data_IF_298895447262
#
_entry.id   IF_298895447262
#
_cell.length_a   1.000
_cell.length_b   1.000
_cell.length_c   1.000
_cell.angle_alpha   90.00
_cell.angle_beta   90.00
_cell.angle_gamma   90.00
#
_symmetry.space_group_name_H-M   'P 1'
#
loop_
_entity.id
_entity.type
_entity.pdbx_description
1 polymer ?
#
# COMPACT_ATOMS: atom_id res chain seq x y z
N UNK A 1 -14.00 58.35 -36.40
CA UNK A 1 -12.78 57.43 -36.87
C UNK A 1 -11.15 57.91 -35.94
N UNK A 2 -10.98 57.18 -35.28
CA UNK A 2 -9.56 56.95 -34.32
C UNK A 2 -9.13 55.92 -33.73
N UNK A 3 -9.51 54.98 -33.47
CA UNK A 3 -8.72 53.78 -32.87
C UNK A 3 -7.52 54.32 -31.84
N UNK A 4 -7.37 54.15 -31.19
CA UNK A 4 -6.30 53.78 -30.14
C UNK A 4 -6.28 52.45 -29.50
N UNK A 5 -5.96 51.78 -29.80
CA UNK A 5 -4.62 50.96 -29.34
C UNK A 5 -4.70 50.49 -27.55
N UNK A 6 -5.52 49.15 -27.45
CA UNK A 6 -4.80 48.69 -25.96
C UNK A 6 -3.50 48.77 -25.56
N UNK A 7 -3.53 48.51 -24.66
CA UNK A 7 -2.27 47.54 -24.12
C UNK A 7 -2.76 47.06 -22.25
N UNK A 8 -2.90 45.61 -22.82
CA UNK A 8 -2.64 44.61 -21.76
C UNK A 8 -1.16 44.78 -21.44
N UNK A 9 -0.78 44.58 -20.30
CA UNK A 9 0.34 45.04 -19.96
C UNK A 9 0.70 43.92 -18.48
N UNK A 10 1.12 43.12 -18.34
CA UNK A 10 1.66 41.97 -17.27
C UNK A 10 0.75 42.20 -15.74
N UNK A 11 0.22 41.19 -15.93
CA UNK A 11 -0.11 40.12 -14.23
C UNK A 11 0.59 38.60 -15.16
N UNK A 12 1.50 38.44 -14.79
CA UNK A 12 2.56 37.45 -14.78
C UNK A 12 3.78 37.39 -14.06
N UNK A 13 3.86 37.12 -12.49
CA UNK A 13 5.06 37.44 -12.15
C UNK A 13 4.45 36.70 -10.92
N UNK A 14 3.46 35.95 -10.28
CA UNK A 14 3.35 35.14 -9.17
C UNK A 14 3.38 33.67 -9.30
N UNK A 15 3.67 32.95 -10.38
CA UNK A 15 3.89 31.41 -10.51
C UNK A 15 5.49 31.35 -10.48
N UNK A 16 6.29 32.21 -10.40
CA UNK A 16 8.40 31.97 -9.90
C UNK A 16 8.23 31.37 -8.65
N UNK A 17 7.75 31.63 -7.45
CA UNK A 17 8.24 31.86 -6.34
C UNK A 17 8.09 30.11 -5.78
N UNK A 18 6.90 29.65 -6.48
CA UNK A 18 7.18 27.92 -5.52
C UNK A 18 8.05 27.00 -5.82
N UNK A 19 8.68 27.42 -6.62
CA UNK A 19 9.69 26.06 -7.53
C UNK A 19 11.24 25.87 -6.20
N UNK A 20 11.16 26.41 -4.61
CA UNK A 20 12.45 26.19 -4.04
C UNK A 20 11.93 25.62 -2.29
N UNK A 21 10.51 25.41 -2.36
CA UNK A 21 10.86 24.00 -1.10
C UNK A 21 11.15 22.53 -1.60
N UNK A 22 12.32 22.88 -0.94
CA UNK A 22 13.37 21.67 -1.37
C UNK A 22 12.03 20.14 -0.84
N UNK A 23 11.89 19.91 -1.87
CA UNK A 23 11.10 18.00 -1.96
C UNK A 23 11.84 17.63 -0.55
N UNK A 24 11.62 17.65 0.28
CA UNK A 24 12.04 16.81 1.66
C UNK A 24 11.12 15.49 1.32
N UNK A 25 11.44 14.74 0.68
CA UNK A 25 10.40 13.34 0.52
C UNK A 25 9.72 13.37 1.53
N UNK A 26 8.49 13.35 1.76
CA UNK A 26 7.17 13.61 2.75
C UNK A 26 7.67 11.80 2.96
N UNK A 27 7.91 11.39 4.08
CA UNK A 27 8.49 10.27 4.44
C UNK A 27 6.95 9.18 4.97
N UNK A 28 6.08 8.85 3.78
CA UNK A 28 4.91 8.17 3.66
C UNK A 28 5.29 7.11 5.10
N UNK A 29 4.05 6.64 6.10
CA UNK A 29 4.28 5.75 6.67
C UNK A 29 3.79 4.33 6.10
N UNK A 30 3.83 3.41 5.71
CA UNK A 30 2.98 2.15 5.61
C UNK A 30 2.22 1.47 6.75
N UNK A 31 1.24 1.23 6.14
CA UNK A 31 -0.18 0.82 6.93
C UNK A 31 -1.27 -0.36 6.18
N UNK A 32 -1.30 -1.22 7.49
CA UNK A 32 -1.70 -2.24 6.63
C UNK A 32 -3.18 -2.43 6.59
N UNK A 33 -3.57 -2.89 4.96
CA UNK A 33 -4.79 -2.86 4.39
C UNK A 33 -5.11 -4.19 4.58
N UNK A 34 -6.73 -4.16 4.57
CA UNK A 34 -8.06 -5.29 5.22
C UNK A 34 -7.58 -6.20 6.57
N UNK A 35 -6.64 -6.79 6.98
CA UNK A 35 -6.13 -7.26 7.92
C UNK A 35 -5.47 -6.25 8.72
N UNK A 36 -5.56 -6.10 10.08
CA UNK A 36 -5.11 -4.82 10.76
C UNK A 36 -4.05 -5.56 11.91
N UNK A 37 -4.18 -6.95 12.22
CA UNK A 37 -3.13 -7.43 12.76
C UNK A 37 -2.98 -9.37 12.86
N UNK A 38 -2.49 -9.76 13.27
CA UNK A 38 -2.26 -11.38 13.28
C UNK A 38 -1.72 -11.56 14.51
N UNK A 39 -2.31 -12.46 15.75
CA UNK A 39 -2.16 -13.08 16.94
C UNK A 39 -0.55 -13.27 17.16
N UNK A 40 -0.25 -13.03 17.80
CA UNK A 40 1.23 -13.39 18.35
C UNK A 40 2.52 -12.54 17.23
N UNK A 41 1.63 -12.01 16.55
CA UNK A 41 2.61 -11.24 15.44
C UNK A 41 2.52 -9.82 15.98
N UNK A 42 4.16 -8.85 16.31
CA UNK A 42 4.36 -7.65 15.81
C UNK A 42 5.18 -7.34 14.58
N UNK A 43 5.09 -5.73 13.85
CA UNK A 43 5.74 -5.26 12.71
C UNK A 43 6.37 -4.14 13.09
N UNK A 44 7.05 -3.44 13.46
CA UNK A 44 7.49 -2.00 13.58
C UNK A 44 7.46 -1.47 12.70
N UNK A 45 6.80 -0.18 12.84
CA UNK A 45 6.33 0.93 11.70
C UNK A 45 7.30 0.79 11.10
N UNK A 46 7.37 1.36 9.51
CA UNK A 46 8.49 1.24 9.10
C UNK A 46 7.52 2.48 7.44
N UNK A 47 8.30 2.98 6.84
CA UNK A 47 8.21 4.24 6.08
C UNK A 47 8.75 3.84 4.74
N UNK A 48 8.34 4.62 3.67
CA UNK A 48 9.17 5.32 2.45
C UNK A 48 10.69 5.45 2.66
N UNK A 49 11.33 4.65 2.00
CA UNK A 49 13.02 4.79 2.42
C UNK A 49 13.44 3.75 2.97
N UNK A 50 12.83 3.24 3.82
CA UNK A 50 13.27 1.94 4.66
C UNK A 50 13.84 0.91 3.85
N UNK A 51 14.96 0.32 4.36
CA UNK A 51 15.85 -1.05 3.91
C UNK A 51 15.50 -2.21 4.13
N UNK A 52 14.79 -1.96 5.89
CA UNK A 52 14.50 -3.27 6.38
C UNK A 52 13.55 -3.12 7.22
N UNK A 53 12.68 -4.15 7.62
CA UNK A 53 11.55 -4.03 8.36
C UNK A 53 11.59 -5.45 9.69
N UNK A 54 11.48 -4.56 11.02
CA UNK A 54 11.22 -5.60 11.96
C UNK A 54 10.06 -6.19 12.36
N UNK A 55 10.25 -7.35 13.20
CA UNK A 55 9.33 -8.25 12.87
C UNK A 55 9.12 -9.59 14.37
N UNK A 56 8.33 -9.23 14.71
CA UNK A 56 8.64 -10.46 16.09
C UNK A 56 7.26 -11.54 15.48
N UNK A 57 7.69 -12.54 15.34
CA UNK A 57 6.59 -13.68 15.29
C UNK A 57 6.15 -14.96 15.76
N UNK A 58 7.42 -14.62 17.15
CA UNK A 58 7.43 -15.70 18.06
C UNK A 58 8.51 -16.61 17.79
N UNK A 59 9.37 -17.28 18.62
CA UNK A 59 10.35 -17.92 19.21
C UNK A 59 10.46 -18.85 18.06
N UNK A 60 11.75 -18.67 16.87
CA UNK A 60 12.01 -19.76 15.82
C UNK A 60 10.45 -19.81 14.45
N UNK A 61 9.58 -18.70 14.41
CA UNK A 61 8.46 -18.16 13.38
C UNK A 61 9.40 -17.87 12.43
N UNK A 62 8.61 -18.22 11.11
CA UNK A 62 9.03 -17.74 9.69
C UNK A 62 8.22 -16.73 9.21
N UNK A 63 9.28 -15.97 8.56
CA UNK A 63 8.81 -14.26 8.17
C UNK A 63 9.33 -14.46 6.52
N UNK A 64 8.17 -14.50 5.56
CA UNK A 64 8.75 -14.51 3.92
C UNK A 64 7.71 -13.42 3.85
N UNK A 65 8.70 -12.65 3.43
CA UNK A 65 8.08 -10.93 2.47
C UNK A 65 8.26 -10.93 1.40
N UNK A 66 7.18 -10.34 0.55
CA UNK A 66 6.90 -9.88 -0.79
C UNK A 66 7.04 -8.55 -1.05
N UNK A 67 7.66 -7.93 -2.05
CA UNK A 67 7.40 -6.47 -2.38
C UNK A 67 6.52 -6.71 -3.91
N UNK A 68 5.46 -6.52 -4.12
CA UNK A 68 4.50 -5.92 -5.98
C UNK A 68 4.44 -7.50 -6.06
N UNK A 69 4.30 -8.23 -4.88
CA UNK A 69 4.07 -9.85 -5.56
C UNK A 69 5.26 -10.75 -5.67
N UNK A 70 6.10 -10.19 -5.76
CA UNK A 70 7.83 -10.90 -5.87
C UNK A 70 8.36 -11.08 -4.35
N UNK A 71 8.76 -12.55 -4.13
CA UNK A 71 9.13 -12.81 -2.96
C UNK A 71 10.60 -12.33 -2.58
N UNK A 72 11.18 -12.08 -1.75
CA UNK A 72 12.58 -11.73 -1.43
C UNK A 72 13.02 -13.21 -0.67
N UNK A 73 14.03 -13.49 -1.65
CA UNK A 73 14.58 -14.42 -1.23
C UNK A 73 15.86 -14.19 -0.59
N UNK A 74 16.16 -15.25 1.05
CA UNK A 74 17.34 -14.74 2.17
C UNK A 74 17.70 -16.08 1.75
N UNK A 75 19.34 -16.04 1.77
CA UNK A 75 20.31 -17.78 1.84
C UNK A 75 19.83 -17.85 2.73
N UNK A 76 20.39 -19.44 3.32
CA UNK A 76 20.46 -19.88 4.76
C UNK A 76 21.23 -19.64 5.49
N UNK A 77 21.21 -19.55 6.47
CA UNK A 77 22.26 -19.20 7.93
C UNK A 77 23.10 -20.57 7.79
N UNK A 78 24.68 -20.76 8.08
CA UNK A 78 25.37 -21.95 8.53
C UNK A 78 25.47 -21.53 9.91
N UNK A 79 25.23 -22.24 10.65
CA UNK A 79 25.74 -22.47 12.21
C UNK A 79 26.77 -23.04 12.59
N UNK A 80 27.46 -22.88 13.04
CA UNK A 80 28.98 -24.06 13.78
C UNK A 80 29.22 -24.16 15.34
N UNK A 81 29.35 -25.24 15.60
CA UNK A 81 29.42 -25.40 17.54
C UNK A 81 30.61 -26.06 17.06
N UNK A 82 31.79 -25.48 17.68
CA UNK A 82 33.07 -25.70 17.73
C UNK A 82 33.25 -26.30 19.37
N UNK A 83 34.41 -27.49 19.68
CA UNK A 83 34.38 -27.45 21.06
C UNK A 83 35.66 -26.75 21.56
N UNK A 84 35.34 -26.62 23.14
CA UNK A 84 36.66 -26.16 24.00
C UNK A 84 38.05 -26.59 23.08
N UNK A 85 38.96 -25.54 23.09
CA UNK A 85 40.48 -26.05 23.05
C UNK A 85 40.77 -26.81 24.40
N UNK A 86 41.91 -27.86 24.09
CA UNK A 86 42.53 -28.33 25.01
C UNK A 86 43.51 -26.96 26.50
N UNK A 87 42.66 -27.28 27.62
CA UNK A 87 43.09 -25.87 28.81
C UNK A 87 41.77 -25.37 28.96
N UNK A 88 40.82 -25.10 28.24
CA UNK A 88 39.57 -24.73 28.83
C UNK A 88 38.65 -25.31 28.99
N UNK A 89 37.79 -24.35 30.07
CA UNK A 89 36.96 -25.75 30.89
C UNK A 89 35.50 -26.33 30.12
N UNK A 90 35.98 -27.65 29.97
CA UNK A 90 34.47 -28.50 29.23
C UNK A 90 33.70 -28.63 30.29
N UNK A 91 32.84 -28.15 30.19
CA UNK A 91 31.12 -28.42 31.38
C UNK A 91 30.33 -30.02 30.54
N UNK A 92 30.85 -30.53 29.27
CA UNK A 92 30.33 -31.39 28.46
C UNK A 92 31.00 -32.32 28.05
N UNK A 93 31.22 -33.31 28.52
CA UNK A 93 32.45 -34.30 28.19
C UNK A 93 32.42 -35.03 27.01
N UNK A 94 31.44 -34.39 26.24
CA UNK A 94 30.80 -35.36 25.19
C UNK A 94 30.31 -34.29 24.11
N UNK A 95 31.55 -33.60 24.43
CA UNK A 95 32.03 -32.41 22.71
C UNK A 95 31.95 -32.73 21.11
N UNK A 96 30.62 -33.03 20.39
CA UNK A 96 30.72 -33.28 18.96
C UNK A 96 30.96 -31.57 18.48
N UNK A 97 31.55 -30.91 17.39
CA UNK A 97 31.72 -30.41 16.44
C UNK A 97 30.46 -30.65 15.64
N UNK A 98 29.75 -29.64 15.47
CA UNK A 98 28.48 -29.54 14.70
C UNK A 98 28.46 -28.48 13.50
N UNK A 99 27.57 -28.72 12.38
CA UNK A 99 27.59 -27.91 11.55
C UNK A 99 26.00 -28.47 10.79
N UNK A 100 24.94 -27.10 11.02
CA UNK A 100 23.61 -26.82 10.87
C UNK A 100 23.10 -25.89 9.93
N UNK A 101 22.32 -26.02 9.06
CA UNK A 101 21.69 -24.72 8.50
C UNK A 101 20.06 -24.65 8.67
N UNK A 102 19.99 -22.95 8.96
CA UNK A 102 18.58 -22.54 9.32
C UNK A 102 18.03 -21.83 7.99
N UNK A 103 17.02 -21.72 7.73
CA UNK A 103 16.50 -20.97 6.98
C UNK A 103 16.57 -19.41 6.86
N UNK A 104 16.89 -18.52 5.59
CA UNK A 104 17.11 -17.15 6.37
C UNK A 104 15.89 -16.70 6.65
N UNK A 105 14.83 -16.99 6.44
CA UNK A 105 13.78 -16.46 6.99
C UNK A 105 12.97 -17.19 8.30
N UNK A 106 13.79 -17.82 8.66
CA UNK A 106 13.88 -18.25 10.70
C UNK A 106 13.90 -16.98 11.75
N UNK A 107 13.02 -16.74 12.35
CA UNK A 107 13.21 -15.37 13.48
C UNK A 107 13.65 -16.48 14.53
N UNK A 108 14.79 -15.81 15.38
CA UNK A 108 15.66 -16.21 16.33
C UNK A 108 14.43 -16.78 17.37
N UNK A 109 15.52 -17.42 18.89
CA UNK A 109 15.06 -17.60 19.85
C UNK A 109 13.84 -16.87 20.23
N UNK A 110 14.20 -15.51 20.43
CA UNK A 110 13.33 -14.26 21.16
C UNK A 110 12.02 -14.54 20.02
N UNK A 111 12.37 -14.72 19.25
CA UNK A 111 11.45 -14.38 17.79
C UNK A 111 11.30 -13.47 17.11
N UNK A 112 12.30 -12.67 16.99
CA UNK A 112 12.82 -11.31 16.46
C UNK A 112 13.36 -11.50 15.18
N UNK A 113 13.20 -10.96 14.25
CA UNK A 113 13.37 -11.07 12.54
C UNK A 113 13.57 -9.52 12.30
N UNK A 114 14.72 -9.66 11.21
CA UNK A 114 14.68 -8.41 10.78
C UNK A 114 15.03 -8.99 9.06
N UNK A 115 13.71 -8.39 8.21
CA UNK A 115 13.57 -8.78 7.05
C UNK A 115 14.63 -7.37 6.31
N UNK A 116 15.47 -7.95 5.69
CA UNK A 116 16.40 -7.17 4.75
C UNK A 116 16.07 -7.06 3.37
N UNK A 117 15.49 -5.67 2.87
CA UNK A 117 14.98 -5.60 1.57
C UNK A 117 15.80 -5.81 0.26
N UNK A 118 15.41 -5.98 -0.91
CA UNK A 118 16.30 -5.72 -2.03
C UNK A 118 16.61 -4.23 -2.93
N UNK A 119 15.61 -3.71 -1.91
CA UNK A 119 15.15 -2.04 -2.33
C UNK A 119 14.75 -1.15 -1.15
N UNK A 120 14.83 -0.21 -1.03
CA UNK A 120 14.50 0.68 -0.59
C UNK A 120 12.77 1.10 -0.96
N UNK A 121 12.13 0.83 0.14
CA UNK A 121 11.02 1.05 -0.18
C UNK A 121 10.11 2.37 -0.71
N UNK A 122 9.26 2.66 -1.86
CA UNK A 122 8.87 3.48 -2.70
C UNK A 122 7.41 3.52 -2.25
N UNK A 123 6.49 4.73 -2.52
CA UNK A 123 5.11 4.68 -2.19
C UNK A 123 4.26 4.10 -2.81
N UNK A 124 4.84 3.91 -3.90
CA UNK A 124 3.86 2.89 -5.42
C UNK A 124 4.12 1.43 -4.22
N UNK A 125 5.08 0.87 -3.68
CA UNK A 125 5.08 -0.49 -3.48
C UNK A 125 4.01 -0.90 -2.57
N UNK A 126 3.75 -2.53 -2.34
CA UNK A 126 2.80 -2.93 -1.55
C UNK A 126 3.82 -4.04 -1.33
N UNK A 127 3.58 -4.08 0.33
CA UNK A 127 4.59 -5.62 1.41
C UNK A 127 3.81 -6.25 1.60
N UNK A 128 3.95 -7.51 1.33
CA UNK A 128 3.08 -8.67 1.98
C UNK A 128 4.10 -8.97 2.95
N UNK A 129 3.99 -9.28 4.06
CA UNK A 129 4.40 -10.40 5.22
C UNK A 129 3.63 -11.46 5.79
N UNK A 130 4.22 -12.95 5.37
CA UNK A 130 3.30 -14.13 5.59
C UNK A 130 3.80 -14.30 6.95
N UNK A 131 3.37 -15.09 7.51
CA UNK A 131 3.94 -15.74 9.02
C UNK A 131 3.53 -17.52 8.98
N UNK A 132 4.63 -18.12 9.50
CA UNK A 132 4.20 -19.50 9.65
C UNK A 132 5.11 -20.18 11.12
N UNK A 133 4.89 -21.01 11.86
CA UNK A 133 5.36 -21.02 13.16
C UNK A 133 6.33 -21.81 12.94
N UNK A 134 7.47 -22.45 13.69
CA UNK A 134 7.95 -23.48 13.81
C UNK A 134 8.36 -24.52 13.67
N UNK A 135 7.18 -25.24 12.92
CA UNK A 135 6.31 -26.46 12.55
C UNK A 135 6.30 -26.19 10.43
N UNK A 136 6.55 -25.03 10.39
CA UNK A 136 6.47 -24.42 8.86
C UNK A 136 4.66 -24.50 9.04
N UNK A 137 4.12 -24.14 9.52
CA UNK A 137 2.56 -24.22 9.34
C UNK A 137 2.19 -22.35 9.40
N UNK A 138 1.37 -22.41 8.31
CA UNK A 138 1.27 -20.79 8.20
C UNK A 138 0.02 -20.61 8.14
N UNK A 139 -0.08 -19.16 9.74
CA UNK A 139 -1.12 -18.78 10.03
C UNK A 139 -1.63 -17.43 9.79
N UNK A 140 -1.30 -16.62 8.94
CA UNK A 140 -0.97 -15.49 8.94
C UNK A 140 -0.92 -14.91 7.85
N UNK A 141 -1.13 -13.32 7.42
CA UNK A 141 -0.35 -12.20 6.44
C UNK A 141 -1.06 -11.42 6.83
N UNK A 142 0.10 -9.86 6.66
CA UNK A 142 -0.54 -8.44 6.93
C UNK A 142 0.42 -8.28 5.46
N UNK A 143 -0.72 -7.20 4.46
CA UNK A 143 -0.83 -6.57 3.70
C UNK A 143 -0.25 -4.93 3.84
N UNK A 144 0.80 -4.64 3.66
CA UNK A 144 0.97 -2.58 3.76
C UNK A 144 1.13 -2.21 2.67
N UNK A 145 0.26 -0.47 2.53
CA UNK A 145 0.27 0.63 1.16
C UNK A 145 1.30 1.74 2.17
N UNK A 146 1.59 2.45 1.29
CA UNK A 146 2.11 3.37 1.60
C UNK A 146 0.12 4.46 2.06
N UNK A 147 0.43 4.75 3.08
CA UNK A 147 -0.96 5.85 3.37
C UNK A 147 -1.46 6.84 2.63
N UNK A 148 -0.33 7.69 1.64
CA UNK A 148 -1.31 8.32 0.36
C UNK A 148 -1.55 7.38 -0.26
N UNK A 149 -1.62 6.44 -0.60
CA UNK A 149 -2.10 5.62 -1.59
C UNK A 149 -2.98 4.71 -0.88
N UNK A 150 -3.37 4.98 -0.03
CA UNK A 150 -4.29 4.09 0.93
C UNK A 150 -5.64 5.37 0.90
N UNK A 151 -4.92 6.40 0.80
CA UNK A 151 -5.84 7.57 0.93
C UNK A 151 -6.56 7.95 -0.46
N UNK A 152 -5.87 7.62 -1.64
CA UNK A 152 -6.36 7.77 -3.16
C UNK A 152 -7.14 7.02 -3.15
N UNK A 153 -6.97 5.39 -2.45
CA UNK A 153 -7.36 4.63 -3.05
C UNK A 153 -9.13 4.98 -2.66
N UNK A 154 -9.15 5.33 -1.21
CA UNK A 154 -10.43 5.18 -0.54
C UNK A 154 -11.30 6.24 -1.16
N UNK A 155 -10.58 7.13 -1.70
CA UNK A 155 -11.02 8.36 -2.16
C UNK A 155 -11.76 8.12 -3.69
N UNK A 156 -10.96 7.34 -4.63
CA UNK A 156 -11.93 6.76 -5.69
C UNK A 156 -12.99 5.92 -5.46
N UNK A 157 -12.37 4.67 -4.41
CA UNK A 157 -13.73 3.54 -4.35
C UNK A 157 -14.95 4.47 -3.49
N UNK A 158 -14.82 5.64 -2.71
CA UNK A 158 -16.01 6.79 -2.44
C UNK A 158 -16.84 8.05 -3.90
N UNK A 159 -16.25 7.67 -4.57
CA UNK A 159 -16.10 8.55 -5.36
C UNK A 159 -17.06 7.74 -6.93
N UNK A 160 -16.55 6.67 -6.68
CA UNK A 160 -17.09 5.17 -7.40
C UNK A 160 -18.62 4.60 -6.80
N UNK A 161 -18.44 4.50 -5.96
CA UNK A 161 -19.88 4.58 -5.04
C UNK A 161 -20.60 5.64 -5.07
N UNK A 162 -20.01 6.70 -5.50
CA UNK A 162 -21.07 7.60 -5.01
C UNK A 162 -21.76 7.82 -6.62
N UNK A 163 -20.93 7.61 -7.53
CA UNK A 163 -21.61 7.25 -8.60
C UNK A 163 -22.13 6.70 -9.01
N UNK A 164 -22.01 5.47 -8.59
CA UNK A 164 -23.32 4.03 -8.74
C UNK A 164 -24.39 4.42 -8.32
N UNK A 165 -24.81 4.81 -7.31
CA UNK A 165 -25.62 5.92 -5.82
C UNK A 165 -26.34 6.61 -6.84
N UNK A 166 -25.70 7.83 -7.93
CA UNK A 166 -26.16 8.82 -8.52
C UNK A 166 -27.10 7.49 -9.92
N UNK A 167 -26.13 6.48 -10.69
CA UNK A 167 -27.23 6.20 -11.44
C UNK A 167 -28.22 5.39 -11.12
N UNK A 168 -28.13 5.04 -10.00
CA UNK A 168 -29.12 4.14 -9.47
C UNK A 168 -30.49 4.35 -9.16
N UNK A 169 -29.99 5.63 -8.89
CA UNK A 169 -31.36 7.01 -8.31
C UNK A 169 -31.94 7.56 -9.31
N UNK A 170 -30.82 7.44 -10.74
CA UNK A 170 -31.24 7.69 -11.90
C UNK A 170 -32.34 6.68 -12.39
N UNK A 171 -32.11 5.65 -12.54
CA UNK A 171 -33.12 4.45 -12.97
C UNK A 171 -33.94 4.23 -12.56
N UNK A 172 -34.04 4.38 -10.78
CA UNK A 172 -35.38 4.53 -9.86
C UNK A 172 -35.78 5.78 -10.09
N UNK A 173 -35.53 6.92 -10.65
CA UNK A 173 -36.49 7.79 -10.99
C UNK A 173 -37.56 7.78 -12.26
N UNK A 174 -36.72 7.65 -13.04
CA UNK A 174 -37.27 6.58 -14.45
C UNK A 174 -38.07 5.81 -14.36
N UNK A 175 -37.81 4.56 -13.87
CA UNK A 175 -39.02 3.43 -13.28
C UNK A 175 -40.40 3.83 -12.81
N UNK A 176 -39.74 5.13 -11.84
CA UNK A 176 -40.74 5.18 -11.29
C UNK A 176 -41.84 6.57 -11.38
N UNK A 177 -41.43 7.47 -12.75
CA UNK A 177 -42.10 8.21 -13.33
C UNK A 177 -43.72 7.73 -13.95
N UNK A 178 -44.72 8.46 -13.44
CA UNK A 178 -46.11 8.52 -13.64
C UNK A 178 -46.03 8.35 -15.12
N UNK A 179 -47.38 7.62 -15.62
CA UNK A 179 -47.33 7.65 -17.41
C UNK A 179 -47.48 9.26 -17.89
N UNK A 180 -48.00 9.84 -16.70
CA UNK A 180 -48.08 11.36 -17.33
C UNK A 180 -46.95 12.11 -17.61
N UNK A 181 -45.55 11.84 -16.51
CA UNK A 181 -44.75 12.34 -16.43
C UNK A 181 -44.06 12.03 -17.53
N UNK A 182 -44.15 10.98 -17.98
CA UNK A 182 -43.36 10.42 -19.45
C UNK A 182 -43.98 11.03 -20.71
N UNK A 183 -45.04 11.29 -20.42
CA UNK A 183 -45.58 12.02 -21.94
C UNK A 183 -45.46 13.65 -21.92
N UNK A 184 -45.24 13.98 -20.50
CA UNK A 184 -45.08 15.58 -20.33
C UNK A 184 -43.28 15.26 -20.93
N UNK A 185 -42.77 15.01 -20.35
CA UNK A 185 -40.90 14.72 -20.80
C UNK A 185 -41.28 14.80 -22.81
N UNK A 186 -42.02 13.57 -23.34
CA UNK A 186 -41.96 13.18 -24.54
C UNK A 186 -42.35 14.34 -25.66
N UNK A 187 -43.21 15.39 -25.00
CA UNK A 187 -43.84 16.85 -25.35
C UNK A 187 -42.67 17.74 -25.34
N UNK A 188 -42.29 17.58 -24.09
CA UNK A 188 -41.42 18.95 -23.84
C UNK A 188 -40.04 18.86 -24.72
N UNK A 189 -39.60 17.26 -25.14
CA UNK A 189 -38.62 16.97 -25.78
C UNK A 189 -39.06 17.65 -27.55
N UNK A 190 -40.15 16.99 -27.43
CA UNK A 190 -40.43 17.46 -29.40
C UNK A 190 -40.29 18.76 -29.62
N UNK A 191 -41.11 19.59 -28.50
CA UNK A 191 -41.28 20.97 -28.26
C UNK A 191 -40.10 21.82 -28.38
N UNK A 192 -39.14 20.87 -27.82
CA UNK A 192 -37.89 21.73 -27.89
C UNK A 192 -37.14 21.50 -29.24
N UNK A 193 -37.12 20.15 -29.96
CA UNK A 193 -36.51 20.08 -30.88
C UNK A 193 -37.21 21.09 -32.19
N UNK A 194 -38.56 21.22 -31.95
CA UNK A 194 -39.41 22.06 -33.06
C UNK A 194 -38.76 23.19 -32.75
N UNK A 195 -38.74 23.84 -31.44
CA UNK A 195 -38.22 25.49 -31.37
C UNK A 195 -36.98 25.28 -32.00
N UNK A 196 -35.91 24.58 -31.34
CA UNK A 196 -34.81 24.36 -32.11
C UNK A 196 -34.59 24.77 -33.36
N UNK A 197 -35.24 24.11 -34.50
CA UNK A 197 -35.47 23.69 -35.84
C UNK A 197 -35.73 24.92 -36.31
N UNK A 198 -37.11 25.22 -35.69
CA UNK A 198 -37.48 26.97 -35.84
C UNK A 198 -36.69 28.15 -35.85
N UNK A 199 -35.75 28.50 -34.69
CA UNK A 199 -34.45 29.23 -34.21
C UNK A 199 -33.21 29.12 -35.00
N UNK A 200 -33.24 27.65 -36.44
CA UNK A 200 -32.04 27.21 -37.09
C UNK A 200 -32.37 27.96 -38.52
#
# INVERSE_FOLDING_TARGET
MKLRKVSFILVTFVIGLLSLSSVKAETSMFVPVGQQNVPGVKVAPFRTGSDSIHVHVGSFGYVTAYINGKKIDVPTVKHKSKCPKEGEVNYFPQCYEREWEVSGHRADGSGDYVVKLNKKLEEGDVVTLKFADDGNLYFGQLVYKSEKKRVEQNQKEQEDEYADALFKRSIEEEENKTWRDRIKDTFQDTWWNFKGWWNS
#
